data_IF_316988474940
#
_entry.id   IF_316988474940
#
_cell.length_a   1.000
_cell.length_b   1.000
_cell.length_c   1.000
_cell.angle_alpha   90.00
_cell.angle_beta   90.00
_cell.angle_gamma   90.00
#
_symmetry.space_group_name_H-M   'P 1'
#
loop_
_entity.id
_entity.type
_entity.pdbx_description
1 polymer ?
#
# COMPACT_ATOMS: atom_id res chain seq x y z
N UNK A 1 13.37 -6.27 9.97
CA UNK A 1 12.99 -5.54 8.70
C UNK A 1 13.67 -6.66 7.68
N UNK A 2 13.16 -6.60 6.45
CA UNK A 2 13.67 -7.71 5.57
C UNK A 2 14.75 -6.18 4.96
N UNK A 3 16.12 -6.81 4.60
CA UNK A 3 16.88 -6.27 4.11
C UNK A 3 16.13 -5.63 2.67
N UNK A 4 15.62 -5.93 1.97
CA UNK A 4 15.06 -5.77 0.33
C UNK A 4 14.08 -4.57 0.86
N UNK A 5 13.15 -4.48 1.96
CA UNK A 5 12.35 -3.60 2.12
C UNK A 5 13.16 -2.24 2.75
N UNK A 6 14.10 -2.74 3.67
CA UNK A 6 15.30 -1.30 3.47
C UNK A 6 15.99 -0.59 2.34
N UNK A 7 16.02 -1.24 1.15
CA UNK A 7 16.45 -1.22 0.14
C UNK A 7 15.81 -0.03 -0.51
N UNK A 8 14.35 -0.72 -0.84
CA UNK A 8 12.82 0.00 -1.19
C UNK A 8 13.18 1.50 -0.22
N UNK A 9 13.01 1.27 0.84
CA UNK A 9 12.72 2.63 1.49
C UNK A 9 13.98 3.90 1.23
N UNK A 10 15.22 3.18 1.33
CA UNK A 10 16.21 3.97 0.63
C UNK A 10 16.54 4.73 -0.37
N UNK A 11 15.78 4.00 -1.40
CA UNK A 11 15.95 4.01 -3.00
C UNK A 11 14.61 4.94 -3.03
N UNK A 12 13.40 4.92 -2.19
CA UNK A 12 12.51 6.01 -2.60
C UNK A 12 12.79 6.92 -2.20
N UNK A 13 13.81 6.93 -1.00
CA UNK A 13 14.10 8.22 -0.77
C UNK A 13 14.84 9.16 -0.94
N UNK A 14 16.20 8.50 -1.96
CA UNK A 14 16.83 9.16 -2.90
C UNK A 14 16.33 9.64 -3.75
N UNK A 15 15.55 9.06 -4.39
CA UNK A 15 15.08 8.97 -5.83
C UNK A 15 14.46 10.85 -5.47
N UNK A 16 13.65 10.78 -4.08
CA UNK A 16 12.74 11.80 -4.26
C UNK A 16 13.29 12.92 -3.92
N UNK A 17 14.46 12.98 -3.42
CA UNK A 17 15.72 13.97 -2.69
C UNK A 17 15.00 14.80 -1.56
N UNK A 18 14.56 14.10 -0.81
CA UNK A 18 13.76 15.08 0.43
C UNK A 18 13.15 15.24 0.07
N UNK A 19 11.85 15.87 -0.72
CA UNK A 19 11.08 16.34 -1.00
C UNK A 19 9.97 15.07 -0.30
N UNK A 20 10.05 13.93 -0.46
CA UNK A 20 8.93 13.24 -0.10
C UNK A 20 9.93 12.04 0.99
N UNK A 21 9.66 11.29 1.86
CA UNK A 21 10.08 10.44 2.52
C UNK A 21 9.03 8.87 2.31
N UNK A 22 9.88 8.28 2.72
CA UNK A 22 9.16 6.79 2.15
C UNK A 22 7.85 7.15 2.84
N UNK A 23 7.58 6.97 3.71
CA UNK A 23 6.25 7.02 4.66
C UNK A 23 5.06 8.37 4.28
N UNK A 24 6.10 9.32 3.99
CA UNK A 24 4.70 10.32 3.28
C UNK A 24 4.46 9.78 1.80
N UNK A 25 5.35 9.28 1.29
CA UNK A 25 4.93 8.82 -0.24
C UNK A 25 3.58 7.40 -0.28
N UNK A 26 4.04 6.98 0.96
CA UNK A 26 3.24 5.83 0.95
C UNK A 26 1.67 6.20 2.02
N UNK A 27 2.17 7.47 2.49
CA UNK A 27 0.86 7.83 3.19
C UNK A 27 0.92 7.14 4.50
N UNK A 28 1.57 6.53 4.86
CA UNK A 28 1.75 5.36 5.76
C UNK A 28 0.55 6.28 7.24
N UNK A 29 0.95 7.26 7.79
CA UNK A 29 0.12 7.93 8.64
C UNK A 29 -1.13 7.86 9.10
N UNK A 30 -2.02 7.78 7.47
CA UNK A 30 -3.26 8.12 7.05
C UNK A 30 -3.36 6.14 6.99
N UNK A 31 -2.84 5.08 6.23
CA UNK A 31 -2.93 4.18 6.00
C UNK A 31 -2.55 3.55 6.84
N UNK A 32 -1.78 3.40 8.28
CA UNK A 32 -1.69 3.00 9.54
C UNK A 32 -3.08 3.85 10.90
N UNK A 33 -3.44 4.27 10.28
CA UNK A 33 -4.34 5.04 11.43
C UNK A 33 -6.32 4.51 10.55
N UNK A 34 -6.35 3.44 9.31
CA UNK A 34 -7.44 3.23 9.25
C UNK A 34 -8.09 2.20 9.62
N UNK A 35 -7.48 1.45 11.01
CA UNK A 35 -7.98 0.61 11.46
C UNK A 35 -9.14 1.16 12.74
N UNK A 36 -9.90 0.86 12.35
CA UNK A 36 -10.96 1.18 13.93
C UNK A 36 -11.94 0.41 14.01
N UNK A 37 -11.56 -0.08 15.08
CA UNK A 37 -12.06 -1.75 15.80
C UNK A 37 -13.16 -0.70 16.45
N UNK A 38 -14.92 -1.66 16.50
CA UNK A 38 -15.77 -0.96 16.40
C UNK A 38 -16.42 -2.12 17.43
N UNK A 39 -16.03 -3.02 18.20
CA UNK A 39 -16.47 -3.94 19.25
C UNK A 39 -16.42 -3.32 20.34
N UNK A 40 -17.20 -3.43 21.63
CA UNK A 40 -17.06 -2.81 22.95
C UNK A 40 -17.22 -3.60 23.50
N UNK A 41 -16.52 -3.90 24.94
CA UNK A 41 -14.95 -3.98 24.71
C UNK A 41 -14.13 -4.74 23.29
N UNK A 42 -13.24 -3.84 23.29
CA UNK A 42 -12.40 -4.43 21.80
C UNK A 42 -12.17 -5.88 22.36
N UNK A 43 -12.54 -6.42 20.78
CA UNK A 43 -12.16 -7.61 20.69
C UNK A 43 -10.89 -7.56 20.09
N UNK A 44 -10.09 -8.53 20.60
CA UNK A 44 -8.72 -8.63 20.52
C UNK A 44 -8.46 -8.75 18.89
N UNK A 45 -9.08 -9.88 18.44
CA UNK A 45 -8.80 -9.85 16.63
C UNK A 45 -9.88 -9.31 15.78
N UNK A 46 -10.02 -8.40 16.43
CA UNK A 46 -11.25 -7.33 15.58
C UNK A 46 -10.01 -6.70 14.24
N UNK A 47 -8.74 -6.12 15.64
CA UNK A 47 -7.70 -5.75 14.24
C UNK A 47 -7.19 -6.11 13.36
N UNK A 48 -7.07 -7.70 13.47
CA UNK A 48 -6.29 -9.17 12.52
C UNK A 48 -7.51 -8.76 11.23
N UNK A 49 -9.06 -9.19 11.28
CA UNK A 49 -10.05 -9.07 10.58
C UNK A 49 -9.91 -7.83 9.64
N UNK A 50 -9.88 -6.44 10.40
CA UNK A 50 -9.72 -5.53 9.81
C UNK A 50 -8.40 -5.22 8.13
N UNK A 51 -7.27 -5.62 9.32
CA UNK A 51 -6.06 -5.22 8.25
C UNK A 51 -6.29 -6.56 7.12
N UNK A 52 -6.55 -7.64 7.72
CA UNK A 52 -6.65 -8.75 6.52
C UNK A 52 -7.67 -8.58 5.52
N UNK A 53 -8.73 -7.91 5.72
CA UNK A 53 -9.63 -7.28 4.89
C UNK A 53 -9.13 -5.93 3.75
N UNK A 54 -8.64 -5.19 5.18
CA UNK A 54 -7.86 -4.14 3.99
C UNK A 54 -6.77 -4.77 3.00
N UNK A 55 -6.10 -5.23 3.37
CA UNK A 55 -4.36 -5.83 2.85
C UNK A 55 -5.50 -6.05 1.40
N UNK A 56 -6.48 -7.45 1.77
CA UNK A 56 -6.83 -8.46 0.36
C UNK A 56 -7.78 -6.72 -0.45
N UNK A 57 -8.15 -6.12 -0.31
CA UNK A 57 -8.73 -4.70 -0.91
C UNK A 57 -7.11 -3.84 -1.67
N UNK A 58 -6.91 -3.70 -1.04
CA UNK A 58 -5.70 -3.34 -1.58
C UNK A 58 -5.01 -4.02 -2.68
N UNK A 59 -4.84 -5.58 -2.55
CA UNK A 59 -4.29 -6.36 -3.93
C UNK A 59 -5.44 -6.01 -5.27
N UNK A 60 -6.89 -6.30 -4.66
CA UNK A 60 -7.61 -6.35 -5.68
C UNK A 60 -7.86 -5.38 -6.10
N UNK A 61 -7.50 -3.88 -5.72
CA UNK A 61 -7.12 -2.45 -6.21
C UNK A 61 -5.98 -2.33 -7.34
N UNK A 62 -4.83 -3.18 -6.93
CA UNK A 62 -3.78 -3.36 -7.96
C UNK A 62 -4.02 -4.52 -9.10
N UNK A 63 -4.76 -5.62 -8.69
CA UNK A 63 -4.93 -6.38 -9.63
C UNK A 63 -5.90 -5.38 -10.66
N UNK A 64 -7.28 -4.89 -10.35
CA UNK A 64 -7.88 -4.20 -11.34
C UNK A 64 -7.82 -3.35 -12.40
N UNK A 65 -6.20 -2.57 -11.65
CA UNK A 65 -5.23 -1.37 -11.98
C UNK A 65 -4.92 -2.22 -13.22
N UNK A 66 -4.01 -3.45 -13.12
CA UNK A 66 -3.47 -4.27 -14.08
C UNK A 66 -3.62 -4.36 -15.43
N UNK A 67 -4.99 -5.29 -15.01
CA UNK A 67 -5.81 -5.97 -15.64
C UNK A 67 -6.58 -4.48 -16.75
N UNK A 68 -6.69 -3.47 -16.12
CA UNK A 68 -7.52 -2.53 -16.79
C UNK A 68 -6.26 -1.96 -17.85
N UNK A 69 -5.48 -1.77 -17.81
CA UNK A 69 -4.12 -1.84 -18.36
C UNK A 69 -4.04 -2.59 -19.67
N UNK A 70 -3.98 -3.91 -19.21
CA UNK A 70 -3.99 -4.89 -20.35
C UNK A 70 -5.20 -4.30 -21.35
N UNK A 71 -6.35 -4.31 -20.93
CA UNK A 71 -7.32 -4.24 -21.64
C UNK A 71 -7.59 -3.28 -22.18
N UNK A 72 -6.65 -2.18 -22.01
CA UNK A 72 -6.88 -0.90 -22.89
C UNK A 72 -5.75 -0.97 -23.93
N UNK A 73 -5.10 -1.96 -23.63
CA UNK A 73 -3.47 -2.01 -24.78
C UNK A 73 -2.64 -1.23 -24.11
N UNK A 74 -2.74 -0.99 -22.99
CA UNK A 74 -1.70 -0.05 -22.45
C UNK A 74 -0.55 -0.93 -21.72
N UNK A 75 -1.02 -1.65 -21.27
CA UNK A 75 0.01 -2.52 -21.08
C UNK A 75 0.70 -2.18 -20.23
N UNK A 76 1.25 -2.48 -19.31
CA UNK A 76 2.57 -2.02 -18.43
C UNK A 76 2.98 -1.82 -19.18
N UNK A 77 3.35 -2.10 -20.40
CA UNK A 77 4.17 -1.72 -21.17
C UNK A 77 4.27 -0.46 -20.75
N UNK A 78 4.75 -0.20 -20.52
CA UNK A 78 5.13 0.53 -20.44
C UNK A 78 4.58 1.60 -19.86
N UNK A 79 3.92 1.49 -20.49
CA UNK A 79 3.08 2.23 -20.18
C UNK A 79 3.08 2.72 -18.94
N UNK A 80 2.99 2.59 -18.36
CA UNK A 80 2.97 2.82 -16.97
C UNK A 80 3.67 3.69 -17.18
N UNK A 81 3.67 3.78 -17.23
CA UNK A 81 4.07 4.67 -16.69
C UNK A 81 3.94 5.22 -16.04
#
# INVERSE_FOLDING_TARGET
>A
MPDNLRAVEEGVTRDLRGKLTYAGYLELERLLDAQHPRSSPEHHDELLFIVQHQTSELWMRLIIHELDAVRTGNGSAGGRS
#
